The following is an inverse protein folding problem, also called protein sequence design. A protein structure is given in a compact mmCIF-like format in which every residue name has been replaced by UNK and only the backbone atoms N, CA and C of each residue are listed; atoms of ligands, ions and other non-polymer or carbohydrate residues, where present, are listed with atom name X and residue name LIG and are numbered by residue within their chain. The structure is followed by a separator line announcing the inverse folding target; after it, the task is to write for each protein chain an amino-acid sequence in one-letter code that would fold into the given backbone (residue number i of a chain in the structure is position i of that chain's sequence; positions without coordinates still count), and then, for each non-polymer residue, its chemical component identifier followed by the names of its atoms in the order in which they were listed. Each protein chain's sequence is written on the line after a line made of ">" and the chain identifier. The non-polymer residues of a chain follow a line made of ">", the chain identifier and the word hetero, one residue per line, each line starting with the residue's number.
data_IF_172493825642
#
_entry.id   IF_172493825642
#
_cell.length_a   1.000
_cell.length_b   1.000
_cell.length_c   1.000
_cell.angle_alpha   90.00
_cell.angle_beta   90.00
_cell.angle_gamma   90.00
#
_symmetry.space_group_name_H-M   'P 1'
#
loop_
_entity.id
_entity.type
_entity.pdbx_description
1 polymer ?
#
# COMPACT_ATOMS: atom_id res chain seq x y z
N UNK A 1 13.04 -12.39 -2.15
CA UNK A 1 11.54 -12.57 -3.29
C UNK A 1 10.10 -11.82 -2.52
N UNK A 2 10.38 -10.46 -3.36
CA UNK A 2 8.66 -9.93 -3.21
C UNK A 2 7.44 -10.91 -4.20
N UNK A 3 6.61 -11.26 -3.44
CA UNK A 3 5.49 -11.79 -4.03
C UNK A 3 4.53 -10.55 -4.47
N UNK A 4 4.95 -9.56 -4.03
CA UNK A 4 4.02 -7.92 -4.77
C UNK A 4 5.22 -7.15 -4.78
N UNK A 5 4.93 -6.62 -5.73
CA UNK A 5 5.74 -5.97 -6.59
C UNK A 5 7.31 -6.39 -7.21
N UNK A 6 7.69 -7.14 -7.89
CA UNK A 6 8.82 -8.04 -7.82
C UNK A 6 9.91 -6.78 -8.02
N UNK A 7 11.21 -6.69 -7.84
CA UNK A 7 12.01 -6.04 -8.22
C UNK A 7 12.59 -7.43 -9.10
N UNK A 8 12.73 -6.69 -10.36
CA UNK A 8 13.41 -7.42 -11.22
C UNK A 8 14.96 -6.90 -10.88
N UNK A 9 15.89 -7.59 -10.03
CA UNK A 9 17.05 -7.54 -10.73
C UNK A 9 17.69 -8.27 -11.95
N UNK A 10 18.47 -7.29 -12.73
CA UNK A 10 19.15 -7.69 -14.06
C UNK A 10 20.32 -7.46 -14.09
N UNK A 11 21.15 -8.99 -14.30
CA UNK A 11 22.39 -9.03 -14.21
C UNK A 11 23.09 -8.05 -15.74
N UNK A 12 23.89 -7.03 -15.63
CA UNK A 12 23.95 -6.49 -17.20
C UNK A 12 23.89 -5.09 -17.03
N UNK A 13 24.03 -4.58 -18.61
CA UNK A 13 23.92 -3.15 -19.04
C UNK A 13 22.24 -2.65 -18.77
N UNK A 14 21.68 -1.50 -17.76
CA UNK A 14 20.61 -1.55 -18.14
C UNK A 14 20.31 0.07 -18.72
N UNK A 15 19.68 0.18 -19.39
CA UNK A 15 19.29 1.59 -20.39
C UNK A 15 17.96 1.86 -19.94
N UNK A 16 18.14 3.15 -19.84
CA UNK A 16 16.72 3.98 -19.11
C UNK A 16 16.02 4.03 -20.72
N UNK A 17 14.33 3.76 -20.86
CA UNK A 17 13.72 4.14 -22.18
C UNK A 17 13.29 5.59 -21.54
N UNK A 18 13.51 6.60 -22.32
CA UNK A 18 12.30 7.69 -22.10
C UNK A 18 11.04 7.79 -22.87
N UNK A 19 10.08 6.53 -22.79
CA UNK A 19 9.28 6.64 -22.59
C UNK A 19 7.84 6.23 -21.67
N UNK A 20 7.14 6.46 -21.88
CA UNK A 20 5.82 6.86 -20.89
C UNK A 20 4.57 5.43 -21.25
N UNK A 21 5.03 4.45 -20.07
CA UNK A 21 4.01 3.06 -20.00
C UNK A 21 2.87 3.96 -19.36
N UNK A 22 1.81 3.62 -20.31
CA UNK A 22 0.16 4.36 -19.58
C UNK A 22 -0.24 2.42 -18.92
N UNK A 23 -0.75 3.30 -17.71
CA UNK A 23 -1.15 2.07 -16.79
C UNK A 23 -2.60 2.39 -16.79
N UNK A 24 -3.75 1.37 -16.81
CA UNK A 24 -5.31 1.57 -17.01
C UNK A 24 -5.13 0.07 -16.01
N UNK A 25 -5.14 0.85 -14.45
CA UNK A 25 -5.80 -0.57 -13.44
C UNK A 25 -7.27 -0.94 -13.69
N UNK A 26 -8.00 -0.70 -14.68
CA UNK A 26 -9.43 -1.15 -14.48
C UNK A 26 -9.78 -1.69 -16.09
N UNK A 27 -8.31 -1.68 -17.17
CA UNK A 27 -8.83 -2.42 -18.40
C UNK A 27 -9.32 -3.85 -18.01
N UNK A 28 -9.25 -4.61 -16.98
CA UNK A 28 -10.13 -5.97 -17.24
C UNK A 28 -11.02 -5.71 -16.41
N UNK A 29 -11.49 -4.40 -15.82
CA UNK A 29 -13.05 -3.99 -15.25
C UNK A 29 -12.88 -4.53 -13.12
N UNK A 30 -13.95 -3.88 -13.02
CA UNK A 30 -13.78 -3.22 -11.44
C UNK A 30 -13.52 -4.72 -10.52
N UNK A 31 -14.30 -6.09 -11.02
CA UNK A 31 -14.58 -7.44 -10.69
C UNK A 31 -13.18 -7.79 -10.79
N UNK A 32 -12.37 -7.89 -11.51
CA UNK A 32 -10.65 -8.49 -11.64
C UNK A 32 -9.96 -7.66 -10.78
N UNK A 33 -10.40 -5.89 -10.36
CA UNK A 33 -9.30 -5.04 -9.63
C UNK A 33 -9.85 -5.73 -8.44
N UNK A 34 -11.42 -5.56 -7.84
CA UNK A 34 -11.25 -6.23 -6.40
C UNK A 34 -10.56 -7.86 -5.97
N UNK A 35 -10.59 -8.72 -7.03
CA UNK A 35 -10.35 -10.14 -6.97
C UNK A 35 -8.85 -9.98 -6.59
N UNK A 36 -8.01 -9.26 -7.25
CA UNK A 36 -6.77 -9.15 -7.41
C UNK A 36 -6.13 -8.39 -6.11
N UNK A 37 -7.15 -7.56 -5.52
CA UNK A 37 -6.73 -6.54 -4.38
C UNK A 37 -7.32 -7.60 -3.25
N UNK A 38 -7.83 -8.37 -3.11
CA UNK A 38 -8.36 -9.65 -2.18
C UNK A 38 -7.22 -10.37 -2.31
N UNK A 39 -6.55 -10.79 -3.03
CA UNK A 39 -5.51 -11.69 -2.85
C UNK A 39 -4.41 -10.89 -2.53
N UNK A 40 -3.75 -9.53 -3.07
CA UNK A 40 -2.71 -9.02 -2.37
C UNK A 40 -2.74 -8.23 -1.21
N UNK A 41 -4.11 -8.28 -0.45
CA UNK A 41 -4.58 -7.82 0.78
C UNK A 41 -3.72 -8.87 1.54
N UNK A 42 -4.08 -9.72 1.60
CA UNK A 42 -3.62 -11.20 1.83
C UNK A 42 -2.09 -11.42 2.22
N UNK A 43 -1.64 -11.38 1.23
CA UNK A 43 -0.20 -11.27 0.84
C UNK A 43 0.47 -10.06 1.89
N UNK A 44 -0.05 -8.70 1.75
CA UNK A 44 0.51 -7.67 2.67
C UNK A 44 -0.03 -7.87 4.08
N UNK A 45 -0.92 -8.51 4.49
CA UNK A 45 -1.50 -8.57 5.59
C UNK A 45 -0.26 -10.14 6.40
N UNK A 46 0.06 -10.86 6.05
CA UNK A 46 1.10 -12.07 6.22
C UNK A 46 2.51 -11.25 6.21
N UNK A 47 2.69 -10.83 5.34
CA UNK A 47 3.96 -9.99 5.21
C UNK A 47 3.91 -8.88 6.06
N UNK A 48 3.26 -8.29 6.80
CA UNK A 48 3.51 -7.24 7.63
C UNK A 48 3.78 -7.92 9.08
N UNK A 49 3.00 -9.12 9.60
CA UNK A 49 2.65 -9.63 10.67
C UNK A 49 4.56 -10.41 10.52
N UNK A 50 4.72 -10.76 9.56
CA UNK A 50 6.23 -11.59 9.15
C UNK A 50 7.40 -10.64 9.83
N UNK A 51 7.46 -9.86 9.11
CA UNK A 51 8.29 -8.74 9.07
C UNK A 51 8.52 -7.90 10.67
N UNK A 52 7.56 -7.72 11.22
CA UNK A 52 6.97 -7.08 12.50
C UNK A 52 7.01 -8.34 13.67
N UNK A 53 7.39 -9.15 13.58
CA UNK A 53 7.60 -10.38 14.83
C UNK A 53 8.21 -9.82 16.28
N UNK A 54 6.76 -9.40 16.88
CA UNK A 54 6.99 -8.36 18.34
C UNK A 54 7.80 -6.86 18.49
N UNK A 55 8.12 -6.58 17.20
CA UNK A 55 8.88 -5.03 18.04
C UNK A 55 8.53 -3.83 16.59
N UNK A 56 7.58 -3.16 17.16
CA UNK A 56 6.98 -2.20 16.20
C UNK A 56 7.76 -0.50 16.34
N UNK A 57 8.89 -0.87 16.75
CA UNK A 57 9.75 0.37 17.07
C UNK A 57 9.51 1.57 15.74
N UNK A 58 8.78 2.74 15.30
CA UNK A 58 8.59 3.13 14.28
C UNK A 58 9.41 4.55 14.44
N UNK A 59 9.86 5.37 14.37
CA UNK A 59 10.61 6.48 14.61
C UNK A 59 9.96 7.68 13.94
N UNK A 60 8.85 8.81 14.68
CA UNK A 60 8.32 9.78 13.90
C UNK A 60 9.41 10.91 13.38
N UNK A 61 10.22 11.04 14.15
CA UNK A 61 11.43 11.87 13.38
C UNK A 61 12.04 11.45 12.20
N UNK A 62 12.14 10.32 12.54
CA UNK A 62 12.96 9.11 10.91
C UNK A 62 12.19 9.37 9.89
N UNK A 63 10.82 9.06 9.99
CA UNK A 63 9.45 9.50 8.68
C UNK A 63 9.71 10.59 8.56
N UNK A 64 9.89 11.91 9.08
CA UNK A 64 10.13 13.39 8.78
C UNK A 64 11.08 13.56 8.46
N UNK A 65 12.23 13.63 8.48
CA UNK A 65 13.79 14.24 8.76
C UNK A 65 14.44 13.15 8.34
N UNK A 66 14.69 11.72 8.14
CA UNK A 66 15.43 10.98 7.44
C UNK A 66 16.01 11.26 6.27
N UNK A 67 17.13 11.55 5.87
CA UNK A 67 17.88 12.10 4.76
C UNK A 67 17.83 10.74 3.43
N UNK A 68 17.88 9.31 3.85
CA UNK A 68 17.59 8.52 3.24
C UNK A 68 16.16 8.40 2.85
N UNK A 69 15.79 8.25 1.69
CA UNK A 69 14.45 8.37 1.31
C UNK A 69 13.70 6.43 1.56
N UNK A 70 14.61 5.10 1.65
CA UNK A 70 14.02 3.75 1.87
C UNK A 70 13.50 4.14 3.44
N UNK A 71 14.81 4.50 4.36
CA UNK A 71 14.32 4.48 5.87
C UNK A 71 13.11 5.57 6.33
N UNK A 72 13.38 6.41 5.46
CA UNK A 72 12.13 7.35 5.85
C UNK A 72 10.61 6.90 5.55
N UNK A 73 10.53 6.14 4.16
CA UNK A 73 9.32 5.77 3.88
C UNK A 73 9.35 4.22 4.55
N UNK A 74 10.28 3.16 5.20
CA UNK A 74 9.79 2.20 6.34
C UNK A 74 9.38 2.64 7.07
N UNK A 75 9.51 4.26 8.34
CA UNK A 75 8.94 4.15 9.15
C UNK A 75 7.57 4.87 8.92
N UNK A 76 7.62 5.66 8.06
CA UNK A 76 6.10 6.11 7.70
C UNK A 76 5.51 5.27 7.54
N UNK A 77 5.72 4.49 6.60
CA UNK A 77 4.68 2.99 6.52
C UNK A 77 4.00 2.57 7.83
N UNK A 78 5.08 2.11 8.54
CA UNK A 78 5.24 1.54 10.20
C UNK A 78 4.39 2.14 10.71
N UNK A 79 4.43 3.61 10.98
CA UNK A 79 3.49 4.45 11.55
C UNK A 79 2.21 4.17 11.22
N UNK A 80 1.76 4.47 9.78
CA UNK A 80 0.76 4.30 9.10
C UNK A 80 -0.06 3.29 9.27
N UNK A 81 0.54 2.02 9.48
CA UNK A 81 0.15 0.84 9.95
C UNK A 81 -0.25 0.69 11.39
N UNK A 82 0.17 1.56 12.33
CA UNK A 82 -0.66 1.48 13.44
C UNK A 82 -1.58 2.21 14.04
N UNK A 83 -1.88 3.40 12.57
CA UNK A 83 -2.77 4.44 13.01
C UNK A 83 -4.31 3.59 13.10
N UNK A 84 -5.09 3.96 14.12
CA UNK A 84 -6.53 3.10 14.17
C UNK A 84 -7.18 4.18 13.23
N UNK A 85 -8.18 3.33 12.02
CA UNK A 85 -9.07 4.06 11.06
C UNK A 85 -8.71 4.45 9.97
N UNK A 86 -6.69 3.77 9.51
CA UNK A 86 -6.28 3.76 8.36
C UNK A 86 -6.97 3.85 6.67
N UNK A 87 -8.39 2.84 6.75
CA UNK A 87 -9.18 3.37 5.65
C UNK A 87 -9.43 4.37 5.46
N UNK A 88 -10.15 5.28 6.11
CA UNK A 88 -10.60 6.24 6.71
C UNK A 88 -9.34 7.45 5.94
N UNK A 89 -8.40 7.35 6.63
CA UNK A 89 -7.13 8.33 6.42
C UNK A 89 -6.89 7.95 4.71
N UNK A 90 -7.01 7.25 4.56
CA UNK A 90 -6.04 6.63 3.31
C UNK A 90 -7.06 6.94 2.10
N UNK A 91 -8.47 7.62 2.77
CA UNK A 91 -9.62 8.19 1.84
C UNK A 91 -9.38 9.63 1.38
N UNK A 92 -9.27 9.96 2.75
CA UNK A 92 -8.87 11.62 3.10
C UNK A 92 -7.84 12.02 2.88
N UNK A 93 -6.55 11.26 3.03
CA UNK A 93 -5.57 11.62 1.58
C UNK A 93 -5.46 11.64 0.26
N UNK A 94 -6.14 10.56 -0.06
CA UNK A 94 -6.22 10.48 -1.63
C UNK A 94 -7.41 11.29 -1.87
N UNK A 95 -8.52 11.92 -1.38
CA UNK A 95 -9.24 12.85 -2.07
C UNK A 95 -8.70 14.67 -1.88
N UNK A 96 -8.30 14.86 -0.25
CA UNK A 96 -8.09 15.79 -0.40
C UNK A 96 -5.96 16.60 -0.53
N UNK A 97 -5.45 15.37 0.08
CA UNK A 97 -4.02 15.80 -0.32
C UNK A 97 -3.98 15.09 -1.71
N UNK A 98 -4.21 14.03 -2.62
CA UNK A 98 -3.66 14.36 -3.75
C UNK A 98 -4.81 14.35 -4.62
N UNK A 99 -5.68 15.09 -4.38
CA UNK A 99 -6.96 16.41 -5.13
C UNK A 99 -7.83 14.93 -5.89
N UNK A 100 -8.27 13.61 -5.39
CA UNK A 100 -8.64 12.65 -6.58
C UNK A 100 -10.14 13.28 -6.71
N UNK A 101 -10.92 14.07 -6.16
CA UNK A 101 -12.00 15.15 -6.62
C UNK A 101 -11.89 15.56 -7.72
N UNK A 102 -10.61 16.36 -7.80
CA UNK A 102 -10.58 16.63 -9.39
C UNK A 102 -10.75 16.17 -10.54
N UNK A 103 -10.50 14.74 -10.75
CA UNK A 103 -11.19 13.87 -11.58
C UNK A 103 -12.61 13.17 -11.24
N UNK A 104 -13.30 13.94 -10.60
CA UNK A 104 -14.55 13.71 -10.35
C UNK A 104 -15.30 12.29 -9.90
N UNK A 105 -16.08 12.02 -10.44
CA UNK A 105 -16.67 10.69 -10.17
C UNK A 105 -15.36 9.58 -10.04
N UNK A 106 -14.37 9.56 -11.14
CA UNK A 106 -13.46 8.07 -11.12
C UNK A 106 -12.53 8.25 -10.46
N UNK A 107 -12.00 10.06 -9.92
CA UNK A 107 -10.96 10.03 -8.59
C UNK A 107 -12.03 9.73 -7.68
N UNK A 108 -13.22 10.15 -7.08
CA UNK A 108 -13.30 9.42 -5.77
C UNK A 108 -14.14 7.74 -5.83
N UNK A 109 -13.89 7.87 -7.09
CA UNK A 109 -14.55 5.72 -6.93
C UNK A 109 -12.92 5.31 -6.71
N UNK A 110 -12.11 5.78 -6.99
CA UNK A 110 -10.49 5.00 -6.81
C UNK A 110 -9.93 5.46 -5.42
N UNK A 111 -10.63 6.42 -4.82
CA UNK A 111 -9.90 7.47 -3.71
C UNK A 111 -11.01 5.91 -2.74
N UNK A 112 -12.10 5.59 -2.49
CA UNK A 112 -13.02 4.56 -2.02
C UNK A 112 -11.98 2.96 -2.51
N UNK A 113 -11.69 3.06 -3.46
CA UNK A 113 -11.34 1.22 -3.87
C UNK A 113 -10.32 1.40 -3.24
N UNK A 114 -9.50 1.87 -3.03
CA UNK A 114 -8.24 2.45 -2.37
C UNK A 114 -8.24 2.11 -0.93
N UNK A 115 -9.19 2.88 -0.26
CA UNK A 115 -9.60 2.91 1.21
C UNK A 115 -10.15 1.39 1.37
N UNK A 116 -10.72 0.87 0.45
CA UNK A 116 -11.72 -0.28 0.75
C UNK A 116 -10.12 -1.56 0.70
N UNK A 117 -9.28 -1.47 -0.01
CA UNK A 117 -8.25 -2.45 -0.04
C UNK A 117 -7.22 -1.87 1.37
N UNK A 118 -7.08 -0.91 1.66
CA UNK A 118 -6.95 -0.69 2.98
C UNK A 118 -7.29 -1.61 4.44
N UNK A 119 -9.00 -1.65 4.28
CA UNK A 119 -9.43 -2.38 5.25
C UNK A 119 -9.64 -3.69 5.25
N UNK A 120 -8.85 -3.91 3.67
CA UNK A 120 -8.99 -5.34 3.92
C UNK A 120 -7.49 -6.37 4.47
N UNK A 121 -6.72 -5.42 3.90
CA UNK A 121 -5.70 -5.79 5.06
C UNK A 121 -5.16 -5.55 6.53
N UNK A 122 -6.64 -4.40 7.21
CA UNK A 122 -6.65 -4.55 8.33
C UNK A 122 -7.43 -5.52 9.23
N UNK A 123 -8.63 -6.13 8.48
CA UNK A 123 -9.36 -6.99 8.79
C UNK A 123 -8.79 -8.37 8.56
N UNK A 124 -7.90 -9.29 7.47
CA UNK A 124 -7.00 -10.28 7.77
C UNK A 124 -5.85 -9.64 8.59
N UNK A 125 -5.11 -8.96 8.98
CA UNK A 125 -4.28 -8.95 9.57
C UNK A 125 -4.78 -8.85 11.01
N UNK A 126 -5.73 -8.47 11.42
CA UNK A 126 -6.93 -9.11 12.72
C UNK A 126 -7.02 -10.53 12.77
N UNK A 127 -7.76 -11.42 11.98
CA UNK A 127 -8.07 -12.66 12.03
C UNK A 127 -6.81 -13.40 12.10
N UNK A 128 -5.28 -12.93 11.12
CA UNK A 128 -4.09 -13.91 11.48
C UNK A 128 -3.68 -13.46 12.76
N UNK A 129 -4.04 -12.09 13.16
CA UNK A 129 -3.54 -12.20 14.88
C UNK A 129 -4.25 -13.11 15.88
N UNK A 130 -5.55 -13.10 15.81
CA UNK A 130 -6.91 -13.89 16.63
C UNK A 130 -6.02 -14.92 16.20
N UNK A 131 -6.23 -15.65 15.17
CA UNK A 131 -5.94 -17.42 14.86
C UNK A 131 -4.58 -17.83 15.43
N UNK A 132 -3.34 -17.30 15.78
CA UNK A 132 -2.25 -17.35 16.54
C UNK A 132 -2.33 -17.55 18.19
N UNK A 133 -3.54 -17.60 18.58
CA UNK A 133 -4.10 -17.58 20.59
C UNK A 133 -5.24 -18.86 20.13
#
# INVERSE_FOLDING_TARGET
>A
HREINEVIEVEGEVEQFNTYFNHYPFSKGYSHWLSKHNLYSSMEAKRWIEEHKGQFHFSLSKALFSRDFSERRYHQKGIFYQLPGRPIIKFLYMVLVRRAFLDGRAGITYALLQSIYEYFIVLKTRELLANKH
#
